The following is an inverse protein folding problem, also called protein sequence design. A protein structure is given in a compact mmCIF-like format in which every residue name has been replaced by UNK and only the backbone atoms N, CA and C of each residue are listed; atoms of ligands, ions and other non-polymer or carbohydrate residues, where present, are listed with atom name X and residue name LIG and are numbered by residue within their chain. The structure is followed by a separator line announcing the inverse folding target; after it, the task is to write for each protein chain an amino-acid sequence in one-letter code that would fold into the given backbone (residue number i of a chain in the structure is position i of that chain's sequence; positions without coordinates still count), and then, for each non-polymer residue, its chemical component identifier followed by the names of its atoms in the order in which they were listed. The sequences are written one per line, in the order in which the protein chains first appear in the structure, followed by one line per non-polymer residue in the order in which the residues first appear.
data_IF_389876033932
#
_entry.id   IF_389876033932
#
_cell.length_a   1.000
_cell.length_b   1.000
_cell.length_c   1.000
_cell.angle_alpha   90.00
_cell.angle_beta   90.00
_cell.angle_gamma   90.00
#
_symmetry.space_group_name_H-M   'P 1'
#
loop_
_entity.id
_entity.type
_entity.pdbx_description
1 polymer ?
#
# COMPACT_ATOMS: atom_id res chain seq x y z
N UNK A 1 -11.57 -4.74 36.39
CA UNK A 1 -10.78 -5.73 35.30
C UNK A 1 -11.17 -4.86 34.12
N UNK A 2 -10.51 -3.31 33.71
CA UNK A 2 -10.36 -3.02 32.96
C UNK A 2 -9.11 -2.37 32.55
N UNK A 3 -8.66 -3.81 30.90
CA UNK A 3 -7.25 -3.63 30.92
C UNK A 3 -7.49 -2.11 29.52
N UNK A 4 -6.98 -1.37 30.00
CA UNK A 4 -6.79 -0.01 28.81
C UNK A 4 -5.89 -0.49 28.14
N UNK A 5 -6.48 -0.20 26.64
CA UNK A 5 -5.67 -0.91 25.58
C UNK A 5 -4.66 0.18 25.01
N UNK A 6 -3.52 -0.37 24.56
CA UNK A 6 -2.40 0.82 24.38
C UNK A 6 -2.66 1.35 22.81
N UNK A 7 -2.82 3.09 23.29
CA UNK A 7 -2.73 3.74 21.49
C UNK A 7 -1.28 3.71 21.25
N UNK A 8 -0.92 2.92 19.46
CA UNK A 8 -0.13 3.13 19.05
C UNK A 8 0.68 4.45 18.79
N UNK A 9 2.06 4.30 18.99
CA UNK A 9 2.74 5.72 18.85
C UNK A 9 2.40 5.93 17.39
N UNK A 10 2.45 7.34 17.02
CA UNK A 10 2.54 7.67 15.83
C UNK A 10 3.75 8.49 15.72
N UNK A 11 5.18 7.66 15.11
CA UNK A 11 6.17 8.33 14.91
C UNK A 11 6.09 9.73 14.18
N UNK A 12 5.89 10.78 14.65
CA UNK A 12 5.74 11.93 13.84
C UNK A 12 7.38 12.43 13.53
N UNK A 13 8.38 12.27 12.23
CA UNK A 13 8.77 12.89 12.11
C UNK A 13 9.63 14.27 12.06
N UNK A 14 11.15 14.62 12.66
CA UNK A 14 11.19 15.70 12.52
C UNK A 14 11.84 16.03 11.99
N UNK A 15 11.63 17.11 11.15
CA UNK A 15 12.41 17.88 9.59
C UNK A 15 13.28 18.77 9.83
N UNK A 16 14.48 19.24 9.24
CA UNK A 16 15.64 19.85 9.38
C UNK A 16 16.08 20.25 8.58
N UNK A 17 16.00 21.62 7.78
CA UNK A 17 16.05 21.67 6.46
C UNK A 17 17.69 21.90 5.42
N UNK A 18 17.86 21.12 5.09
CA UNK A 18 19.52 21.21 4.45
C UNK A 18 19.70 20.16 3.86
N UNK A 19 19.01 19.63 2.69
CA UNK A 19 20.22 18.38 2.43
C UNK A 19 19.17 17.33 2.18
N UNK A 20 17.85 17.41 2.35
CA UNK A 20 16.93 16.13 2.78
C UNK A 20 16.43 15.40 1.94
N UNK A 21 16.28 16.21 0.70
CA UNK A 21 15.39 15.49 -0.75
C UNK A 21 15.60 14.02 -1.07
N UNK A 22 17.06 14.22 -1.16
CA UNK A 22 17.42 12.78 -1.89
C UNK A 22 17.16 11.21 -1.19
N UNK A 23 17.07 11.35 0.08
CA UNK A 23 16.62 9.98 1.19
C UNK A 23 15.59 9.79 1.14
N UNK A 24 14.88 10.97 1.12
CA UNK A 24 13.15 10.99 1.08
C UNK A 24 12.38 10.04 -0.24
N UNK A 25 13.01 11.04 -0.86
CA UNK A 25 12.92 10.75 -2.75
C UNK A 25 12.87 9.11 -2.96
N UNK A 26 14.37 8.61 -2.32
CA UNK A 26 14.66 7.15 -2.90
C UNK A 26 14.22 6.04 -1.92
N UNK A 27 14.06 6.69 -0.50
CA UNK A 27 12.96 5.79 0.40
C UNK A 27 11.27 5.76 -0.16
N UNK A 28 10.86 6.53 -0.57
CA UNK A 28 9.47 6.63 -1.57
C UNK A 28 9.71 5.58 -2.68
N UNK A 29 10.23 5.80 -3.57
CA UNK A 29 10.55 5.35 -4.70
C UNK A 29 11.07 3.56 -4.58
N UNK A 30 11.99 3.22 -3.25
CA UNK A 30 12.19 2.06 -2.83
C UNK A 30 10.77 1.33 -2.51
N UNK A 31 9.90 2.01 -1.89
CA UNK A 31 8.15 1.58 -1.16
C UNK A 31 7.54 1.42 -2.29
N UNK A 32 7.26 2.06 -3.47
CA UNK A 32 6.91 1.90 -4.81
C UNK A 32 6.74 0.20 -5.55
N UNK A 33 8.53 0.41 -5.63
CA UNK A 33 9.10 -0.76 -6.56
C UNK A 33 8.53 -1.97 -5.54
N UNK A 34 8.88 -1.73 -3.97
CA UNK A 34 8.36 -3.19 -3.01
C UNK A 34 7.04 -3.55 -3.28
N UNK A 35 6.01 -2.48 -3.50
CA UNK A 35 4.80 -2.83 -3.55
C UNK A 35 4.59 -3.15 -4.99
N UNK A 36 5.26 -2.81 -5.95
CA UNK A 36 5.09 -3.71 -7.00
C UNK A 36 5.76 -5.34 -7.09
N UNK A 37 6.42 -5.46 -6.48
CA UNK A 37 7.44 -6.71 -6.84
C UNK A 37 6.67 -7.90 -6.19
N UNK A 38 5.30 -7.96 -5.84
CA UNK A 38 4.30 -8.79 -5.39
C UNK A 38 3.55 -9.27 -7.28
N UNK A 39 3.16 -10.41 -7.19
CA UNK A 39 2.79 -10.57 -8.72
C UNK A 39 1.26 -10.42 -8.60
N UNK A 40 0.76 -10.54 -7.46
CA UNK A 40 -1.22 -10.65 -7.10
C UNK A 40 -1.09 -8.95 -7.15
N UNK A 41 -0.07 -8.16 -7.21
CA UNK A 41 -0.44 -6.51 -6.90
C UNK A 41 -0.23 -6.29 -8.24
N UNK A 42 0.72 -6.90 -9.07
CA UNK A 42 0.80 -6.50 -10.39
C UNK A 42 -0.62 -7.11 -11.71
N UNK A 43 -0.92 -8.12 -11.06
CA UNK A 43 -2.62 -8.79 -11.75
C UNK A 43 -3.82 -7.74 -11.31
N UNK A 44 -3.61 -7.37 -10.34
CA UNK A 44 -4.68 -6.25 -9.98
C UNK A 44 -4.26 -4.67 -10.62
N UNK A 45 -3.28 -4.66 -10.92
CA UNK A 45 -2.29 -3.39 -11.03
C UNK A 45 -3.06 -3.37 -12.35
N UNK A 46 -2.99 -4.35 -13.21
CA UNK A 46 -3.22 -4.24 -14.63
C UNK A 46 -4.74 -4.42 -15.30
N UNK A 47 -5.17 -5.07 -14.34
CA UNK A 47 -6.96 -5.16 -14.60
C UNK A 47 -7.53 -3.85 -14.19
N UNK A 48 -6.67 -3.20 -13.30
CA UNK A 48 -7.60 -1.87 -12.71
C UNK A 48 -6.98 -0.57 -13.73
N UNK A 49 -6.31 -0.89 -14.58
CA UNK A 49 -5.93 0.20 -15.60
C UNK A 49 -6.55 -0.05 -16.72
N UNK A 50 -7.12 -1.08 -17.00
CA UNK A 50 -7.55 -1.58 -18.28
C UNK A 50 -9.17 -0.62 -17.82
N UNK A 51 -9.72 -0.51 -17.06
CA UNK A 51 -10.99 -0.17 -17.07
C UNK A 51 -11.18 0.10 -15.12
N UNK A 52 -12.65 0.95 -15.27
CA UNK A 52 -13.09 0.96 -13.73
C UNK A 52 -13.58 -0.72 -13.71
N UNK A 53 -12.90 -0.99 -11.82
CA UNK A 53 -13.50 -1.85 -11.50
C UNK A 53 -14.00 -1.93 -10.15
N UNK A 54 -15.08 -3.15 -9.95
CA UNK A 54 -15.04 -3.30 -8.36
C UNK A 54 -14.20 -4.38 -7.92
N UNK A 55 -14.17 -4.36 -6.23
CA UNK A 55 -13.40 -4.77 -5.50
C UNK A 55 -13.84 -6.46 -5.66
N UNK A 56 -15.30 -6.80 -5.69
CA UNK A 56 -15.66 -8.40 -6.22
C UNK A 56 -15.35 -8.90 -7.82
N UNK A 57 -15.47 -8.19 -8.93
CA UNK A 57 -14.49 -8.66 -9.74
C UNK A 57 -13.32 -8.64 -9.73
N UNK A 58 -12.09 -7.91 -9.19
CA UNK A 58 -10.44 -8.67 -8.34
C UNK A 58 -10.59 -9.61 -7.87
N UNK A 59 -11.68 -10.32 -7.03
CA UNK A 59 -12.18 -11.44 -6.45
C UNK A 59 -11.84 -12.63 -7.57
N UNK A 60 -12.91 -12.30 -8.22
CA UNK A 60 -13.00 -13.04 -9.28
C UNK A 60 -12.00 -13.65 -10.42
N UNK A 61 -11.32 -11.90 -10.46
CA UNK A 61 -9.97 -11.97 -11.49
C UNK A 61 -8.81 -12.86 -11.14
N UNK A 62 -8.25 -12.42 -10.06
CA UNK A 62 -7.20 -13.27 -8.72
C UNK A 62 -7.66 -14.66 -8.18
N UNK A 63 -9.32 -14.68 -8.22
CA UNK A 63 -8.99 -15.93 -7.15
C UNK A 63 -8.50 -16.31 -5.65
N UNK A 64 -8.63 -14.74 -5.24
CA UNK A 64 -8.52 -14.73 -3.59
C UNK A 64 -9.06 -13.97 -3.23
N UNK A 65 -9.45 -14.55 -1.38
CA UNK A 65 -10.52 -14.43 -0.85
C UNK A 65 -10.84 -12.15 -0.74
N UNK A 66 -11.77 -11.91 -0.57
CA UNK A 66 -12.10 -10.29 -1.04
C UNK A 66 -11.40 -9.40 0.55
N UNK A 67 -10.76 -9.93 1.44
CA UNK A 67 -10.14 -9.21 2.71
C UNK A 67 -8.68 -9.41 1.79
N UNK A 68 -8.10 -10.37 1.35
CA UNK A 68 -6.94 -10.46 0.56
C UNK A 68 -6.53 -9.64 -0.31
N UNK A 69 -7.27 -9.17 -1.45
CA UNK A 69 -7.79 -8.61 -2.46
C UNK A 69 -7.81 -6.67 -1.49
N UNK A 70 -8.55 -6.28 -0.86
CA UNK A 70 -8.49 -5.65 0.00
C UNK A 70 -6.68 -4.64 0.76
N UNK A 71 -6.33 -5.74 1.04
CA UNK A 71 -4.86 -5.71 1.85
C UNK A 71 -4.20 -5.53 0.36
N UNK A 72 -4.15 -5.74 -0.55
CA UNK A 72 -3.18 -5.85 -1.73
C UNK A 72 -3.45 -4.06 -2.48
N UNK A 73 -4.99 -3.98 -2.61
CA UNK A 73 -5.66 -2.79 -2.93
C UNK A 73 -5.07 -1.68 -2.20
N UNK A 74 -4.98 -1.70 -0.90
CA UNK A 74 -4.45 -0.72 -0.04
C UNK A 74 -3.54 0.02 -0.29
N UNK A 75 -2.51 -1.96 -0.54
CA UNK A 75 -0.52 -1.29 -0.41
C UNK A 75 -0.88 -1.12 -2.04
N UNK A 76 -1.27 -0.74 -2.75
CA UNK A 76 -0.85 -0.15 -3.81
C UNK A 76 -1.58 1.03 -3.96
N UNK A 77 -2.53 1.45 -3.02
CA UNK A 77 -3.37 3.01 -2.83
C UNK A 77 -2.00 4.09 -1.74
N UNK A 78 -1.66 3.11 -0.74
CA UNK A 78 -0.70 3.42 -0.01
C UNK A 78 0.91 4.19 -0.35
N UNK A 79 1.25 3.69 -1.50
CA UNK A 79 2.40 4.01 -2.10
C UNK A 79 2.53 4.81 -3.06
N UNK A 80 1.70 5.34 -3.42
CA UNK A 80 1.28 6.41 -4.65
C UNK A 80 0.49 7.47 -4.74
#
# INVERSE_FOLDING_TARGET
MATRSLRSATATDAGAPGTETACTHLDATARFFRALSDPTRLKLLEFVIADERTSAECVEHVGISQPRVSVHLSCLSDCG
#
